data_IF_959964042378
#
_entry.id   IF_959964042378
#
_cell.length_a   1.000
_cell.length_b   1.000
_cell.length_c   1.000
_cell.angle_alpha   90.00
_cell.angle_beta   90.00
_cell.angle_gamma   90.00
#
_symmetry.space_group_name_H-M   'P 1'
#
loop_
_entity.id
_entity.type
_entity.pdbx_description
1 polymer ?
#
# COMPACT_ATOMS: atom_id res chain seq x y z
N UNK A 1 14.23 -36.40 -16.80
CA UNK A 1 14.80 -35.74 -15.93
C UNK A 1 16.60 -35.06 -15.70
N UNK A 2 16.40 -33.85 -15.12
CA UNK A 2 17.20 -32.98 -15.39
C UNK A 2 17.03 -31.58 -14.43
N UNK A 3 16.52 -31.07 -13.09
CA UNK A 3 16.65 -30.17 -12.17
C UNK A 3 17.55 -29.07 -12.94
N UNK A 4 17.12 -28.16 -12.85
CA UNK A 4 18.29 -26.47 -13.29
C UNK A 4 18.16 -25.59 -11.34
N UNK A 5 19.04 -25.46 -10.93
CA UNK A 5 19.01 -25.21 -9.47
C UNK A 5 19.69 -23.93 -9.39
N UNK A 6 18.95 -22.27 -9.31
CA UNK A 6 19.24 -21.17 -8.88
C UNK A 6 20.33 -21.35 -7.87
N UNK A 7 21.83 -20.69 -8.26
CA UNK A 7 22.43 -20.46 -7.16
C UNK A 7 22.95 -18.74 -6.83
N UNK A 8 23.71 -18.51 -5.75
CA UNK A 8 23.68 -17.42 -5.05
C UNK A 8 25.04 -16.96 -5.28
N UNK A 9 24.74 -15.93 -5.96
CA UNK A 9 26.28 -15.14 -6.14
C UNK A 9 26.22 -14.12 -5.24
N UNK A 10 27.80 -14.40 -4.52
CA UNK A 10 27.99 -13.20 -3.38
C UNK A 10 29.45 -12.71 -4.24
N UNK A 11 29.24 -11.54 -3.25
CA UNK A 11 30.87 -10.90 -3.14
C UNK A 11 31.72 -10.15 -4.34
N UNK A 12 31.38 -9.26 -3.77
CA UNK A 12 33.17 -8.04 -3.92
C UNK A 12 33.02 -7.13 -3.38
N UNK A 13 33.21 -6.63 -2.17
CA UNK A 13 33.80 -5.55 -1.92
C UNK A 13 34.83 -4.54 -2.72
N UNK A 14 35.16 -3.35 -2.63
CA UNK A 14 36.24 -2.68 -2.68
C UNK A 14 35.80 -1.32 -3.26
N UNK A 15 36.89 -0.37 -2.25
CA UNK A 15 37.81 0.53 -2.92
C UNK A 15 36.56 2.15 -2.87
N UNK A 16 37.10 3.02 -1.82
CA UNK A 16 36.91 4.19 -1.92
C UNK A 16 38.16 4.74 -2.96
N UNK A 17 37.70 6.03 -3.49
CA UNK A 17 38.67 6.96 -3.68
C UNK A 17 37.43 8.39 -4.12
N UNK A 18 38.31 9.52 -3.81
CA UNK A 18 37.82 10.77 -4.38
C UNK A 18 38.75 10.96 -5.71
N UNK A 19 37.66 11.78 -6.50
CA UNK A 19 38.09 12.16 -7.39
C UNK A 19 37.52 13.33 -7.28
N UNK A 20 38.50 14.67 -7.36
CA UNK A 20 38.30 16.09 -7.51
C UNK A 20 37.57 16.91 -8.67
N UNK A 21 36.50 18.08 -8.62
CA UNK A 21 36.00 18.63 -9.84
C UNK A 21 37.23 19.25 -10.62
N UNK A 22 37.19 18.58 -12.18
CA UNK A 22 38.34 19.71 -13.27
C UNK A 22 37.13 19.76 -14.37
N UNK A 23 37.08 20.97 -14.26
CA UNK A 23 36.20 21.13 -15.90
C UNK A 23 36.89 20.92 -17.68
N UNK A 24 36.11 20.08 -18.42
CA UNK A 24 36.34 21.09 -19.57
C UNK A 24 34.96 21.14 -20.25
N UNK A 25 35.00 21.98 -21.17
CA UNK A 25 34.31 22.86 -22.47
C UNK A 25 34.52 22.11 -23.44
N UNK A 26 33.22 21.85 -24.35
CA UNK A 26 33.42 21.06 -25.55
C UNK A 26 32.17 20.83 -25.94
N UNK A 27 31.37 21.37 -27.21
CA UNK A 27 30.21 21.11 -27.89
C UNK A 27 30.46 19.85 -28.84
N UNK A 28 29.17 19.28 -29.14
CA UNK A 28 28.93 18.75 -30.12
C UNK A 28 27.89 18.25 -29.84
N UNK A 29 26.74 18.56 -31.10
CA UNK A 29 25.56 17.71 -30.92
C UNK A 29 25.05 16.23 -30.68
N UNK A 30 24.12 15.76 -29.95
CA UNK A 30 23.47 15.14 -30.01
C UNK A 30 22.02 14.70 -30.18
N UNK A 31 21.32 14.61 -31.21
CA UNK A 31 19.85 14.76 -30.72
C UNK A 31 19.71 13.42 -29.88
N UNK A 32 19.55 12.78 -29.17
CA UNK A 32 18.61 11.67 -28.66
C UNK A 32 17.53 11.89 -29.25
N UNK A 33 17.03 11.10 -29.86
CA UNK A 33 15.91 10.51 -29.72
C UNK A 33 14.93 9.85 -29.27
N UNK A 34 14.16 10.66 -28.31
CA UNK A 34 12.95 10.09 -27.65
C UNK A 34 12.44 9.43 -28.49
N UNK A 35 12.34 8.14 -28.59
CA UNK A 35 11.74 7.08 -28.60
C UNK A 35 10.51 6.81 -27.52
N UNK A 36 9.19 7.37 -27.77
CA UNK A 36 7.88 6.90 -27.35
C UNK A 36 7.88 5.47 -27.80
N UNK A 37 7.76 4.56 -27.00
CA UNK A 37 7.26 3.22 -26.87
C UNK A 37 5.82 3.00 -26.56
N UNK A 38 5.13 3.29 -27.55
CA UNK A 38 3.80 3.09 -27.38
C UNK A 38 3.64 2.03 -28.00
N UNK A 39 2.21 1.21 -27.61
CA UNK A 39 1.37 -0.12 -28.10
C UNK A 39 2.59 -1.35 -27.66
N UNK A 40 1.83 -2.23 -27.03
CA UNK A 40 1.30 -3.30 -26.85
C UNK A 40 0.44 -3.35 -25.46
N UNK A 41 -0.75 -2.60 -25.73
CA UNK A 41 -2.01 -3.14 -25.62
C UNK A 41 -2.79 -4.14 -26.17
N UNK A 42 -2.29 -5.43 -25.69
CA UNK A 42 -2.74 -6.77 -26.64
C UNK A 42 -2.33 -7.74 -25.91
N UNK A 43 -2.72 -8.22 -24.78
CA UNK A 43 -2.81 -9.82 -24.82
C UNK A 43 -3.91 -9.90 -23.57
N UNK A 44 -5.36 -8.81 -23.55
CA UNK A 44 -6.43 -9.62 -23.15
C UNK A 44 -6.51 -10.67 -23.56
N UNK A 45 -5.98 -12.03 -23.37
CA UNK A 45 -6.16 -13.71 -24.32
C UNK A 45 -7.99 -13.77 -24.14
N UNK A 46 -8.97 -13.37 -24.56
CA UNK A 46 -10.09 -14.23 -25.09
C UNK A 46 -10.47 -14.90 -23.33
N UNK A 47 -10.89 -14.55 -22.75
CA UNK A 47 -12.47 -15.38 -22.37
C UNK A 47 -13.17 -14.59 -21.82
N UNK A 48 -14.17 -14.10 -23.03
CA UNK A 48 -15.56 -13.33 -22.53
C UNK A 48 -15.89 -12.47 -22.04
N UNK A 49 -15.33 -11.44 -22.47
CA UNK A 49 -16.16 -10.08 -22.35
C UNK A 49 -17.11 -9.46 -22.84
N UNK A 50 -17.87 -10.75 -23.69
CA UNK A 50 -19.26 -9.72 -24.73
C UNK A 50 -20.23 -11.48 -24.05
N UNK A 51 -20.59 -11.70 -23.47
CA UNK A 51 -21.77 -12.77 -22.83
C UNK A 51 -22.42 -12.53 -21.67
N UNK A 52 -22.86 -11.37 -21.15
CA UNK A 52 -24.20 -11.12 -19.85
C UNK A 52 -24.56 -9.63 -20.09
N UNK A 53 -25.51 -9.76 -21.51
CA UNK A 53 -26.75 -9.09 -21.95
C UNK A 53 -27.83 -9.92 -21.22
N UNK A 54 -28.21 -10.11 -20.19
CA UNK A 54 -30.14 -10.72 -19.76
C UNK A 54 -29.47 -11.66 -18.89
N UNK A 55 -29.81 -11.43 -17.96
CA UNK A 55 -30.19 -12.26 -16.69
C UNK A 55 -30.70 -11.51 -15.41
N UNK A 56 -32.27 -10.81 -15.53
CA UNK A 56 -32.64 -9.84 -15.22
C UNK A 56 -32.65 -10.12 -13.37
N UNK A 57 -32.42 -9.46 -12.79
CA UNK A 57 -32.32 -9.12 -10.86
C UNK A 57 -32.67 -8.02 -10.68
N UNK A 58 -33.79 -7.20 -10.84
CA UNK A 58 -34.25 -6.20 -10.21
C UNK A 58 -34.34 -6.27 -8.63
N UNK A 59 -33.67 -4.93 -8.12
CA UNK A 59 -33.82 -5.17 -6.28
C UNK A 59 -32.56 -3.87 -6.27
N UNK A 60 -32.94 -2.59 -6.59
CA UNK A 60 -34.38 -2.01 -5.55
C UNK A 60 -33.33 -1.59 -4.06
N UNK A 61 -32.49 -0.45 -4.15
CA UNK A 61 -32.17 -0.01 -3.09
C UNK A 61 -31.07 1.54 -3.48
N UNK A 62 -32.21 2.58 -3.25
CA UNK A 62 -31.68 3.51 -3.96
C UNK A 62 -30.97 4.21 -2.40
N UNK A 63 -30.46 3.87 -2.69
CA UNK A 63 -29.51 5.20 -1.02
C UNK A 63 -29.17 6.29 -2.13
N UNK A 64 -29.40 6.95 -1.61
CA UNK A 64 -29.32 8.50 -1.91
C UNK A 64 -27.29 8.39 -0.88
N UNK A 65 -26.75 8.41 -2.61
CA UNK A 65 -25.16 8.75 -2.41
C UNK A 65 -24.83 10.41 -1.76
N UNK A 66 -24.86 10.56 -0.74
CA UNK A 66 -24.04 11.40 0.09
C UNK A 66 -22.95 11.08 -0.73
N UNK A 67 -22.18 12.09 -1.57
CA UNK A 67 -21.06 11.84 -2.13
C UNK A 67 -20.25 11.80 -1.27
N UNK A 68 -19.71 10.03 -1.30
CA UNK A 68 -18.49 9.40 -0.60
C UNK A 68 -17.72 10.52 -0.79
N UNK A 69 -17.19 11.28 0.81
CA UNK A 69 -16.40 12.27 0.50
C UNK A 69 -14.56 11.96 0.62
N UNK A 70 -13.63 12.77 0.90
CA UNK A 70 -12.67 12.20 1.29
C UNK A 70 -12.61 11.52 2.03
N UNK A 71 -12.43 9.41 1.46
CA UNK A 71 -12.15 8.76 2.24
C UNK A 71 -10.56 7.82 2.08
N UNK A 72 -10.25 6.38 2.39
CA UNK A 72 -9.68 6.12 2.18
C UNK A 72 -9.41 5.37 0.40
N UNK A 73 -8.32 5.58 -0.20
CA UNK A 73 -8.13 4.31 -1.06
C UNK A 73 -8.66 2.89 -1.19
N UNK A 74 -9.34 2.43 -1.97
CA UNK A 74 -10.20 0.96 -1.28
C UNK A 74 -9.15 -0.19 -1.50
N UNK A 75 -7.96 -0.15 -2.35
CA UNK A 75 -7.33 -1.06 -2.04
C UNK A 75 -6.28 -0.82 -0.37
N UNK A 76 -6.12 0.28 0.34
CA UNK A 76 -5.51 0.42 1.48
C UNK A 76 -6.80 0.53 2.22
N UNK A 77 -7.78 0.57 2.22
CA UNK A 77 -9.15 0.48 3.22
C UNK A 77 -8.79 -1.46 3.52
N UNK A 78 -8.55 -2.26 2.49
CA UNK A 78 -9.24 -3.82 2.47
C UNK A 78 -7.91 -3.80 3.48
N UNK A 79 -6.52 -3.17 3.81
CA UNK A 79 -6.15 -3.68 4.45
C UNK A 79 -6.28 -2.66 5.23
N UNK A 80 -6.12 -1.84 6.17
CA UNK A 80 -6.39 -1.34 7.14
C UNK A 80 -7.78 -2.18 8.18
N UNK A 81 -8.94 -2.06 7.18
CA UNK A 81 -9.86 -3.22 7.65
C UNK A 81 -9.51 -4.22 8.37
N UNK A 82 -8.88 -5.40 7.81
CA UNK A 82 -8.54 -6.35 7.98
C UNK A 82 -7.28 -6.82 8.67
N UNK A 83 -6.39 -5.62 9.05
CA UNK A 83 -5.13 -6.13 9.88
C UNK A 83 -5.43 -4.88 10.92
N UNK A 84 -5.79 -3.90 10.74
CA UNK A 84 -5.69 -2.48 11.67
C UNK A 84 -7.24 -2.09 12.74
N UNK A 85 -8.39 -2.35 11.95
CA UNK A 85 -9.05 -2.07 13.01
C UNK A 85 -9.94 -2.51 13.80
N UNK A 86 -9.59 -3.67 13.93
CA UNK A 86 -9.86 -4.86 15.42
C UNK A 86 -9.42 -3.96 16.68
N UNK A 87 -8.56 -3.65 16.55
CA UNK A 87 -8.13 -2.60 17.33
C UNK A 87 -7.91 -1.29 17.39
N UNK A 88 -7.62 -0.49 16.31
CA UNK A 88 -7.79 0.88 16.27
C UNK A 88 -9.22 1.62 15.34
N UNK A 89 -9.71 0.28 16.13
CA UNK A 89 -11.14 0.81 15.61
C UNK A 89 -12.31 2.40 16.18
N UNK A 90 -13.34 2.48 16.59
CA UNK A 90 -14.18 3.24 17.23
C UNK A 90 -15.36 2.38 18.06
N UNK A 91 -15.01 2.72 19.02
CA UNK A 91 -14.28 2.62 19.77
C UNK A 91 -12.84 1.83 19.94
N UNK A 92 -11.75 1.92 20.25
CA UNK A 92 -10.58 1.87 20.38
C UNK A 92 -10.85 0.37 21.15
N UNK A 93 -9.77 -1.08 21.10
CA UNK A 93 -9.88 -1.49 21.76
C UNK A 93 -8.31 -2.41 22.20
N UNK A 94 -8.24 -3.24 22.56
CA UNK A 94 -7.23 -4.17 23.41
C UNK A 94 -6.05 -2.97 23.74
N UNK A 95 -6.14 -2.05 23.98
CA UNK A 95 -5.02 -1.40 24.62
C UNK A 95 -4.48 -0.24 23.06
N UNK A 96 -5.44 -0.17 22.34
CA UNK A 96 -4.92 1.06 21.16
C UNK A 96 -4.99 1.89 21.51
N UNK A 97 -4.24 3.06 21.26
CA UNK A 97 -4.40 4.32 21.65
C UNK A 97 -5.38 5.89 21.32
N UNK A 98 -5.80 5.49 20.15
CA UNK A 98 -6.42 6.07 18.98
C UNK A 98 -7.32 4.88 17.72
N UNK A 99 -8.36 5.46 17.12
CA UNK A 99 -9.19 4.91 15.85
C UNK A 99 -8.64 5.31 14.43
N UNK A 100 -8.70 4.37 13.54
CA UNK A 100 -8.41 4.22 11.98
C UNK A 100 -9.38 4.65 11.23
N UNK A 101 -10.65 4.55 12.25
CA UNK A 101 -12.13 3.71 11.47
C UNK A 101 -12.22 4.90 10.13
N UNK A 102 -11.91 6.08 9.83
CA UNK A 102 -12.33 7.11 9.19
C UNK A 102 -10.77 7.39 8.52
N UNK A 103 -10.70 7.92 7.17
CA UNK A 103 -9.24 8.43 6.99
C UNK A 103 -9.05 9.75 7.67
N UNK A 104 -9.70 10.83 7.66
CA UNK A 104 -9.56 11.69 9.03
C UNK A 104 -9.04 11.23 10.32
N UNK A 105 -8.97 10.23 10.62
CA UNK A 105 -8.66 9.78 12.01
C UNK A 105 -6.63 9.64 11.33
N UNK A 106 -6.49 9.50 10.18
CA UNK A 106 -4.85 9.27 10.09
C UNK A 106 -4.25 10.73 9.75
N UNK A 107 -5.47 11.70 9.44
CA UNK A 107 -4.88 13.20 9.56
C UNK A 107 -4.54 13.85 10.50
N UNK A 108 -5.49 13.52 11.35
CA UNK A 108 -5.19 13.59 13.08
C UNK A 108 -3.93 13.89 13.46
N UNK A 109 -3.89 15.33 14.61
CA UNK A 109 -2.58 14.71 14.81
C UNK A 109 -2.26 13.64 16.17
N UNK A 110 -0.82 13.62 16.30
CA UNK A 110 -0.17 12.68 17.10
C UNK A 110 1.55 12.95 17.39
N UNK A 111 1.42 13.91 18.47
CA UNK A 111 2.65 14.28 18.52
C UNK A 111 3.62 15.22 17.92
N UNK A 112 2.83 16.38 17.37
CA UNK A 112 2.71 17.15 16.11
C UNK A 112 3.30 16.68 14.93
N UNK A 113 2.36 15.84 14.58
CA UNK A 113 2.88 14.83 13.37
C UNK A 113 0.98 14.71 12.94
N UNK A 114 0.88 14.47 11.80
CA UNK A 114 -0.22 13.40 11.05
C UNK A 114 -0.18 11.97 12.03
N UNK A 115 -1.29 11.01 12.03
CA UNK A 115 -1.13 9.88 12.54
C UNK A 115 -0.72 9.04 11.34
N UNK A 116 -1.04 9.10 10.38
CA UNK A 116 -0.23 8.28 8.81
C UNK A 116 1.10 8.06 8.75
N UNK A 117 2.06 8.98 9.85
CA UNK A 117 3.38 8.83 10.00
C UNK A 117 4.10 8.09 11.16
N UNK A 118 2.94 7.82 12.27
CA UNK A 118 2.89 7.32 12.89
C UNK A 118 2.91 5.25 12.81
N UNK A 119 2.16 5.29 11.77
CA UNK A 119 1.21 4.42 10.90
C UNK A 119 2.61 3.88 10.14
N UNK A 120 3.13 4.82 9.47
CA UNK A 120 4.14 4.70 8.32
C UNK A 120 5.09 3.72 9.24
N UNK A 121 6.15 4.18 9.91
CA UNK A 121 6.81 3.46 10.62
C UNK A 121 6.55 2.50 11.77
N UNK A 122 5.35 2.64 12.43
CA UNK A 122 5.13 1.15 12.97
C UNK A 122 5.13 -0.08 11.76
N UNK A 123 4.50 0.17 10.64
CA UNK A 123 4.27 -0.45 9.53
C UNK A 123 5.81 -0.83 9.02
N UNK A 124 6.44 -0.03 8.59
CA UNK A 124 7.98 -0.43 7.94
C UNK A 124 8.63 -1.26 9.16
N UNK A 125 8.87 -0.58 10.37
CA UNK A 125 9.54 -1.54 11.33
C UNK A 125 8.86 -2.61 11.63
N UNK A 126 7.92 -3.27 10.86
CA UNK A 126 7.07 -4.61 11.72
C UNK A 126 6.76 -4.71 12.57
N UNK A 127 6.37 -3.56 13.25
CA UNK A 127 5.71 -2.94 14.91
C UNK A 127 3.92 -3.13 14.67
N UNK A 128 3.79 -3.63 13.76
CA UNK A 128 2.02 -3.31 13.41
C UNK A 128 2.03 -4.19 12.31
N UNK A 129 1.23 -5.38 12.47
CA UNK A 129 0.31 -5.13 13.32
C UNK A 129 0.91 -6.17 14.00
N UNK A 130 0.09 -5.99 15.54
CA UNK A 130 1.30 -6.42 16.78
C UNK A 130 1.24 -7.76 17.15
N UNK A 131 1.67 -9.07 16.04
CA UNK A 131 1.66 -10.28 16.44
C UNK A 131 2.60 -10.55 17.75
N UNK A 132 2.92 -9.71 18.10
CA UNK A 132 3.47 -10.14 19.27
C UNK A 132 2.69 -10.52 20.90
N UNK A 133 1.43 -10.43 20.60
CA UNK A 133 0.33 -10.46 21.02
C UNK A 133 -0.50 -12.64 21.20
N UNK A 134 0.17 -12.95 20.36
CA UNK A 134 0.24 -13.78 20.14
C UNK A 134 0.99 -15.35 20.68
N UNK A 135 2.25 -14.47 21.05
CA UNK A 135 2.99 -14.85 22.57
C UNK A 135 2.98 -14.30 23.61
N UNK A 136 1.97 -14.04 23.96
CA UNK A 136 1.66 -12.78 25.00
C UNK A 136 0.85 -14.30 26.27
N UNK A 137 0.67 -13.79 27.11
CA UNK A 137 0.08 -14.69 28.41
C UNK A 137 -1.70 -14.55 28.10
N UNK A 138 -2.02 -13.63 27.68
CA UNK A 138 -3.33 -13.50 26.88
C UNK A 138 -3.00 -13.29 26.05
N UNK A 139 -3.22 -14.28 24.49
CA UNK A 139 -3.17 -13.94 23.10
C UNK A 139 -4.41 -14.00 23.06
N UNK A 140 -4.73 -13.08 21.88
CA UNK A 140 -5.59 -12.62 21.44
C UNK A 140 -6.69 -14.00 20.63
N UNK A 141 -7.84 -14.23 20.41
CA UNK A 141 -8.54 -15.06 19.65
C UNK A 141 -9.23 -14.41 18.27
N UNK A 142 -9.13 -14.24 17.11
CA UNK A 142 -8.21 -15.46 16.66
C UNK A 142 -7.12 -14.40 16.86
N UNK A 143 -5.95 -15.07 16.62
CA UNK A 143 -4.49 -15.06 16.49
C UNK A 143 -4.05 -13.31 15.21
N UNK A 144 -3.15 -12.50 15.91
CA UNK A 144 -2.93 -11.24 15.06
C UNK A 144 -2.42 -11.82 13.70
N UNK A 145 -2.85 -12.18 12.74
CA UNK A 145 -2.23 -12.07 11.43
C UNK A 145 -1.07 -10.70 11.10
N UNK A 146 -0.13 -10.79 10.42
CA UNK A 146 1.08 -10.12 9.96
C UNK A 146 0.32 -10.00 8.16
N UNK A 147 1.28 -8.76 8.12
CA UNK A 147 1.38 -7.97 6.84
C UNK A 147 1.88 -9.23 6.14
N UNK A 148 1.38 -9.09 4.48
CA UNK A 148 1.64 -10.02 3.56
C UNK A 148 2.68 -8.89 2.77
N UNK A 149 3.96 -9.16 2.15
CA UNK A 149 4.61 -8.08 1.34
C UNK A 149 3.78 -7.26 0.48
N UNK A 150 2.54 -7.87 -0.37
CA UNK A 150 1.97 -6.74 -0.92
C UNK A 150 0.94 -5.82 -0.72
N UNK A 151 0.29 -6.19 1.23
CA UNK A 151 -0.39 -5.85 1.95
C UNK A 151 0.58 -4.36 2.13
N UNK A 152 1.67 -4.93 3.12
CA UNK A 152 3.09 -3.68 3.43
C UNK A 152 2.77 -2.81 2.32
N UNK A 153 3.43 -3.28 1.28
CA UNK A 153 3.55 -2.07 0.00
C UNK A 153 2.40 -1.34 -0.17
N UNK A 154 1.19 -1.73 -0.46
CA UNK A 154 0.07 -1.24 -0.71
C UNK A 154 0.34 -0.11 0.47
N UNK A 155 0.40 -0.10 1.44
CA UNK A 155 0.14 0.62 2.24
C UNK A 155 1.76 1.69 2.74
N UNK A 156 2.59 0.91 2.28
CA UNK A 156 3.73 2.41 1.97
C UNK A 156 3.99 3.35 0.78
N UNK A 157 3.41 2.66 -0.02
CA UNK A 157 3.08 3.40 -1.50
C UNK A 157 2.03 4.60 -1.11
N UNK A 158 0.99 4.16 -0.59
CA UNK A 158 -0.09 5.19 0.17
C UNK A 158 0.84 5.94 1.40
N UNK A 159 1.40 5.87 2.11
CA UNK A 159 2.46 6.83 2.99
C UNK A 159 3.01 7.66 2.27
N UNK A 160 3.91 7.02 1.45
CA UNK A 160 5.01 7.30 0.80
C UNK A 160 3.89 8.95 -0.38
N UNK A 161 3.11 8.58 -0.44
CA UNK A 161 2.03 9.39 -1.28
C UNK A 161 1.16 10.13 -0.27
N UNK A 162 2.00 10.90 1.04
CA UNK A 162 1.38 11.22 2.19
C UNK A 162 -0.08 11.06 2.39
N UNK A 163 -0.73 10.04 2.40
CA UNK A 163 -1.89 9.41 2.44
C UNK A 163 -3.16 10.36 2.27
N UNK A 164 -3.12 10.30 0.60
CA UNK A 164 -4.58 11.38 0.69
C UNK A 164 -5.03 10.65 0.53
N UNK A 165 -6.80 11.09 0.38
CA UNK A 165 -7.96 10.78 0.75
C UNK A 165 -8.06 10.21 -0.99
N UNK A 166 -9.02 9.35 -1.63
CA UNK A 166 -9.50 9.14 -2.58
C UNK A 166 -10.83 9.64 -3.15
N UNK A 167 -11.64 9.71 -4.28
CA UNK A 167 -13.12 9.90 -4.39
C UNK A 167 -13.89 9.15 -5.55
N UNK A 168 -14.29 8.14 -5.45
CA UNK A 168 -15.05 8.13 -4.34
C UNK A 168 -14.48 7.27 -3.19
N UNK A 169 -14.18 7.70 -2.22
CA UNK A 169 -13.45 6.99 -1.10
C UNK A 169 -14.19 5.88 -0.53
N UNK A 170 -13.45 4.77 -0.17
CA UNK A 170 -14.15 3.71 0.53
C UNK A 170 -13.85 3.99 2.11
N UNK A 171 -15.24 3.37 2.57
CA UNK A 171 -15.51 3.45 4.52
C UNK A 171 -16.87 2.82 4.19
N UNK A 172 -17.26 2.05 5.38
CA UNK A 172 -18.29 1.30 5.54
C UNK A 172 -19.50 2.65 6.54
#
# INVERSE_FOLDING_TARGET
MGKQRCERGGERALARSRWPRLLLAGLLGGTWLVACGDHDAAECTSYDCDSIENLGGSGGGGGTGTSAGPGYPCDVYAVVQAKCLRCHGDPTENGAPFSLATWQDTQADYLGNPRWQAMQNAVETDFMPATFFNDSKTPLDPPVEGLTTAEKQTLLDWFDGGARSSEPGCEF
#
